data_IF_587535538443
#
_entry.id   IF_587535538443
#
_cell.length_a   1.000
_cell.length_b   1.000
_cell.length_c   1.000
_cell.angle_alpha   90.00
_cell.angle_beta   90.00
_cell.angle_gamma   90.00
#
_symmetry.space_group_name_H-M   'P 1'
#
loop_
_entity.id
_entity.type
_entity.pdbx_description
1 polymer ?
#
# COMPACT_ATOMS: atom_id res chain seq x y z
N UNK A 1 11.85 -18.30 5.88
CA UNK A 1 11.91 -16.85 4.90
C UNK A 1 10.32 -16.61 4.47
N UNK A 2 9.75 -15.17 5.64
CA UNK A 2 8.05 -14.86 5.31
C UNK A 2 8.36 -14.39 4.00
N UNK A 3 7.44 -14.40 2.88
CA UNK A 3 7.23 -14.31 1.85
C UNK A 3 6.21 -12.93 1.68
N UNK A 4 6.68 -11.84 1.47
CA UNK A 4 6.39 -10.83 1.72
C UNK A 4 5.81 -10.15 0.93
N UNK A 5 4.62 -9.79 1.02
CA UNK A 5 4.19 -10.05 -0.20
C UNK A 5 2.68 -8.34 -0.37
N UNK A 6 2.52 -7.23 0.10
CA UNK A 6 1.78 -6.53 0.61
C UNK A 6 0.75 -6.78 1.12
N UNK A 7 1.07 -8.03 1.62
CA UNK A 7 -0.23 -8.75 2.63
C UNK A 7 -0.48 -7.61 4.00
N UNK A 8 0.52 -7.80 4.27
CA UNK A 8 0.73 -7.08 6.05
C UNK A 8 -0.28 -5.67 5.58
N UNK A 9 -0.46 -4.95 4.51
CA UNK A 9 -0.91 -3.76 4.57
C UNK A 9 -2.16 -4.38 3.77
N UNK A 10 -2.28 -4.73 3.66
CA UNK A 10 -3.95 -5.35 3.41
C UNK A 10 -4.64 -5.81 4.59
N UNK A 11 -3.75 -7.21 5.65
CA UNK A 11 -4.61 -6.93 6.70
C UNK A 11 -4.79 -5.79 7.40
N UNK A 12 -4.38 -4.78 7.44
CA UNK A 12 -4.49 -3.45 7.85
C UNK A 12 -5.58 -2.94 7.58
N UNK A 13 -5.55 -2.54 6.25
CA UNK A 13 -6.84 -1.93 5.66
C UNK A 13 -7.83 -2.89 5.67
N UNK A 14 -8.17 -4.27 5.95
CA UNK A 14 -9.48 -4.86 6.12
C UNK A 14 -10.08 -4.79 7.55
N UNK A 15 -9.10 -4.39 8.52
CA UNK A 15 -9.62 -3.98 10.09
C UNK A 15 -10.08 -2.28 10.02
N UNK A 16 -9.69 -1.69 9.21
CA UNK A 16 -10.02 -0.56 9.71
C UNK A 16 -11.44 0.17 8.82
N UNK A 17 -11.43 -0.81 7.53
CA UNK A 17 -13.34 -1.00 6.62
C UNK A 17 -13.47 -1.97 6.03
N UNK A 18 -14.46 -2.25 5.69
CA UNK A 18 -14.87 -3.39 4.79
C UNK A 18 -14.55 -2.59 3.32
N UNK A 19 -13.77 -3.86 2.63
CA UNK A 19 -13.37 -3.32 1.68
C UNK A 19 -14.30 -3.98 -0.09
N UNK A 20 -14.55 -3.22 -0.28
CA UNK A 20 -15.58 -3.69 -1.82
C UNK A 20 -14.38 -4.58 -2.50
N UNK A 21 -13.39 -4.05 -3.10
CA UNK A 21 -12.34 -4.48 -4.14
C UNK A 21 -10.94 -4.45 -3.79
N UNK A 22 -9.95 -5.37 -3.97
CA UNK A 22 -8.62 -5.49 -3.75
C UNK A 22 -7.97 -6.28 -4.39
N UNK A 23 -6.18 -5.62 -5.03
CA UNK A 23 -5.30 -6.12 -5.86
C UNK A 23 -4.32 -5.85 -4.75
N UNK A 24 -3.48 -7.22 -4.89
CA UNK A 24 -2.06 -6.75 -4.08
C UNK A 24 -1.33 -7.97 -5.17
N UNK A 25 0.31 -7.34 -5.37
CA UNK A 25 0.84 -8.11 -6.16
C UNK A 25 1.73 -8.68 -4.95
N UNK A 26 1.92 -10.36 -5.49
CA UNK A 26 2.60 -11.34 -4.95
C UNK A 26 4.16 -11.18 -5.11
N UNK A 27 4.85 -10.82 -4.01
CA UNK A 27 6.52 -10.82 -4.21
C UNK A 27 7.03 -11.33 -5.66
N UNK A 28 7.11 -12.49 -5.58
CA UNK A 28 7.59 -13.67 -6.39
C UNK A 28 6.50 -13.90 -7.60
N UNK A 29 7.25 -13.80 -9.22
CA UNK A 29 6.07 -13.92 -10.15
C UNK A 29 6.06 -15.66 -9.98
N UNK A 30 5.05 -16.31 -10.27
CA UNK A 30 5.09 -17.73 -10.24
C UNK A 30 5.64 -18.47 -11.47
N UNK A 31 5.64 -17.73 -12.82
CA UNK A 31 6.49 -18.18 -13.87
C UNK A 31 7.50 -18.20 -13.83
N UNK A 32 7.93 -16.47 -13.70
CA UNK A 32 9.35 -16.16 -13.72
C UNK A 32 10.69 -16.17 -12.52
N UNK A 33 9.80 -16.46 -11.61
CA UNK A 33 10.81 -16.12 -9.72
C UNK A 33 11.30 -14.81 -9.61
N UNK A 34 10.87 -13.91 -10.35
CA UNK A 34 11.45 -12.33 -10.29
C UNK A 34 10.53 -12.14 -9.03
N UNK A 35 11.38 -10.86 -8.34
CA UNK A 35 11.08 -10.55 -6.98
C UNK A 35 10.78 -9.20 -7.70
N UNK A 36 9.14 -8.99 -7.97
CA UNK A 36 8.31 -7.54 -8.14
C UNK A 36 8.33 -6.54 -6.78
N UNK A 37 8.35 -5.74 -7.07
CA UNK A 37 7.59 -4.56 -6.11
C UNK A 37 6.40 -4.44 -5.65
N UNK A 38 6.22 -4.63 -4.39
CA UNK A 38 5.00 -4.74 -3.82
C UNK A 38 3.84 -3.63 -4.04
N UNK A 39 2.65 -4.04 -4.32
CA UNK A 39 1.68 -2.69 -4.25
C UNK A 39 0.71 -3.16 -4.23
N UNK A 40 -0.64 -2.46 -3.44
CA UNK A 40 -1.65 -2.60 -2.86
C UNK A 40 -2.60 -1.54 -3.77
N UNK A 41 -3.51 -1.78 -4.42
CA UNK A 41 -4.54 -1.21 -4.76
C UNK A 41 -6.11 -1.97 -4.26
N UNK A 42 -6.81 -0.85 -3.59
CA UNK A 42 -7.75 -1.13 -2.70
C UNK A 42 -9.26 -0.09 -2.94
N UNK A 43 -10.66 -0.57 -2.85
CA UNK A 43 -11.57 0.23 -2.59
C UNK A 43 -12.45 -0.17 -1.10
N UNK A 44 -12.71 0.93 -0.66
CA UNK A 44 -13.27 0.92 0.78
C UNK A 44 -14.92 0.49 0.10
N UNK A 45 -15.86 0.13 0.53
CA UNK A 45 -17.23 0.15 0.16
C UNK A 45 -18.18 1.50 1.03
N UNK A 46 -17.57 1.81 2.07
CA UNK A 46 -17.80 3.48 2.93
C UNK A 46 -16.61 4.23 2.39
N UNK A 47 -16.92 5.10 1.86
CA UNK A 47 -15.55 5.96 2.30
C UNK A 47 -15.74 6.78 4.11
N UNK A 48 -14.62 6.94 4.42
CA UNK A 48 -14.22 7.60 5.59
C UNK A 48 -13.28 8.59 5.44
N UNK A 49 -13.42 10.34 5.32
CA UNK A 49 -12.65 10.99 4.79
C UNK A 49 -11.53 11.41 6.20
N UNK A 50 -11.36 11.05 7.37
CA UNK A 50 -10.49 10.84 8.47
C UNK A 50 -9.76 9.65 8.12
N UNK A 51 -10.24 8.51 8.16
CA UNK A 51 -9.00 7.49 7.89
C UNK A 51 -8.29 7.85 6.42
N UNK A 52 -9.36 8.12 5.60
CA UNK A 52 -8.34 8.47 4.47
C UNK A 52 -6.82 9.50 4.33
N UNK A 53 -7.25 10.46 5.08
CA UNK A 53 -6.52 11.42 5.68
C UNK A 53 -5.59 11.03 6.78
N UNK A 54 -5.27 10.02 7.30
CA UNK A 54 -4.68 9.39 7.86
C UNK A 54 -3.34 8.07 7.37
N UNK A 55 -4.68 7.48 6.79
CA UNK A 55 -3.80 7.01 5.59
C UNK A 55 -2.78 7.59 5.08
N UNK A 56 -3.10 8.76 3.71
CA UNK A 56 -2.16 9.70 3.55
C UNK A 56 -0.88 10.07 4.35
N UNK A 57 -1.51 10.83 5.48
CA UNK A 57 -0.08 10.97 6.31
C UNK A 57 0.82 10.22 6.96
N UNK A 58 0.00 8.93 7.15
CA UNK A 58 1.19 7.99 7.41
C UNK A 58 2.35 7.01 6.31
N UNK A 59 1.86 7.03 4.63
CA UNK A 59 2.29 6.92 4.23
C UNK A 59 3.42 7.90 3.19
N UNK A 60 2.75 8.96 3.45
CA UNK A 60 3.63 10.39 3.68
C UNK A 60 4.77 10.78 4.22
N UNK A 61 4.78 10.25 5.59
CA UNK A 61 5.71 10.66 6.53
C UNK A 61 6.54 9.37 6.44
N UNK A 62 6.45 8.10 5.95
CA UNK A 62 6.95 7.12 6.39
C UNK A 62 8.44 7.22 5.34
N UNK A 63 9.42 6.77 6.25
CA UNK A 63 10.96 6.73 5.63
C UNK A 63 11.52 5.18 5.42
N UNK A 64 11.26 5.03 4.75
CA UNK A 64 11.57 3.70 4.87
C UNK A 64 13.11 3.30 3.74
N UNK A 65 13.63 2.36 2.69
CA UNK A 65 14.63 2.08 1.85
C UNK A 65 14.31 2.60 0.64
N UNK A 66 12.93 2.87 0.10
CA UNK A 66 12.54 3.09 -1.32
C UNK A 66 11.22 4.01 -0.73
N UNK A 67 11.12 5.33 -1.66
CA UNK A 67 10.19 6.36 -1.78
C UNK A 67 8.94 5.51 -1.78
N UNK A 68 7.97 5.67 -1.08
CA UNK A 68 6.82 4.93 -1.10
C UNK A 68 5.57 6.50 -1.28
N UNK A 69 4.44 5.97 -1.87
CA UNK A 69 3.36 7.02 -2.56
C UNK A 69 1.79 6.42 -1.95
N UNK A 70 0.89 6.98 -1.61
CA UNK A 70 -0.57 6.68 -1.59
C UNK A 70 -1.48 7.47 -2.75
N UNK A 71 -2.16 7.35 -3.43
CA UNK A 71 -2.97 8.36 -4.33
C UNK A 71 -4.53 7.38 -4.57
N UNK A 72 -5.21 8.68 -4.98
CA UNK A 72 -6.60 7.70 -5.44
C UNK A 72 -6.97 8.36 -6.82
N UNK A 73 -7.54 7.04 -7.26
CA UNK A 73 -7.30 7.26 -9.12
C UNK A 73 -9.06 7.09 -9.58
N UNK A 74 -9.54 7.90 -8.67
CA UNK A 74 -11.06 8.39 -8.93
C UNK A 74 -11.90 7.23 -8.36
N UNK A 75 -11.12 5.99 -8.68
CA UNK A 75 -12.48 5.05 -7.95
C UNK A 75 -11.70 4.37 -6.67
N UNK A 76 -10.02 4.17 -6.71
CA UNK A 76 -9.53 3.15 -6.12
C UNK A 76 -8.58 3.90 -5.32
N UNK A 77 -7.68 3.55 -4.05
CA UNK A 77 -6.63 4.14 -3.63
C UNK A 77 -5.31 2.83 -3.85
N UNK A 78 -4.47 3.56 -3.90
CA UNK A 78 -3.26 2.43 -4.35
C UNK A 78 -2.17 3.30 -3.52
N UNK A 79 -1.55 1.95 -2.98
CA UNK A 79 0.23 1.84 -2.41
C UNK A 79 1.05 1.67 -3.27
N UNK A 80 2.20 2.26 -3.36
CA UNK A 80 3.24 2.00 -3.72
C UNK A 80 4.17 2.48 -3.72
N UNK A 81 5.56 1.57 -4.43
CA UNK A 81 7.05 2.50 -4.42
C UNK A 81 6.72 3.31 -5.77
N UNK A 82 7.33 4.72 -5.75
CA UNK A 82 7.17 5.92 -6.31
C UNK A 82 7.83 5.78 -8.22
N UNK A 83 9.02 4.56 -7.63
CA UNK A 83 9.10 4.47 -8.90
C UNK A 83 8.43 3.47 -10.27
N UNK A 84 7.43 3.10 -9.42
CA UNK A 84 6.63 2.45 -10.36
C UNK A 84 5.91 3.12 -11.21
N UNK A 85 5.22 4.45 -10.36
CA UNK A 85 4.49 5.33 -11.45
C UNK A 85 5.60 5.93 -12.69
N UNK A 86 6.31 6.65 -12.31
CA UNK A 86 7.25 7.09 -12.73
C UNK A 86 7.95 5.85 -13.95
N UNK A 87 7.67 5.04 -13.45
CA UNK A 87 8.45 3.82 -15.28
C UNK A 87 6.96 3.68 -15.67
N UNK A 88 6.15 3.63 -15.62
CA UNK A 88 4.70 3.81 -16.23
C UNK A 88 4.94 4.77 -17.15
N UNK A 89 4.59 5.90 -16.59
CA UNK A 89 4.93 7.54 -17.13
C UNK A 89 5.81 7.60 -18.61
N UNK A 90 7.33 7.03 -17.90
CA UNK A 90 8.16 7.66 -18.78
C UNK A 90 8.02 6.35 -19.81
N UNK A 91 7.80 4.85 -19.91
CA UNK A 91 7.61 4.01 -20.87
C UNK A 91 6.09 3.59 -21.62
N UNK A 92 5.43 4.22 -21.13
CA UNK A 92 3.86 4.10 -21.26
C UNK A 92 3.54 2.46 -21.31
N UNK A 93 3.53 2.32 -20.60
CA UNK A 93 3.14 0.87 -19.86
C UNK A 93 1.97 0.84 -19.77
N UNK A 94 0.74 0.02 -20.27
CA UNK A 94 -0.75 0.35 -20.32
C UNK A 94 -1.07 -0.59 -18.82
N UNK A 95 -0.18 -1.46 -18.61
CA UNK A 95 -0.61 -2.50 -17.59
C UNK A 95 0.88 -2.25 -16.38
N UNK A 96 0.20 -2.58 -15.31
CA UNK A 96 1.17 -2.65 -13.66
C UNK A 96 2.03 -3.59 -13.95
N UNK A 97 1.49 -5.34 -14.54
CA UNK A 97 2.54 -6.36 -14.20
C UNK A 97 3.71 -5.98 -15.47
N UNK A 98 3.04 -5.42 -16.44
CA UNK A 98 4.54 -5.04 -17.88
C UNK A 98 5.60 -4.33 -16.68
N UNK A 99 5.22 -3.26 -15.84
CA UNK A 99 5.81 -1.98 -15.57
C UNK A 99 6.83 -2.42 -14.61
N UNK A 100 5.83 -3.81 -13.44
CA UNK A 100 6.47 -4.25 -12.39
C UNK A 100 7.85 -5.52 -12.91
N UNK A 101 7.59 -5.75 -14.29
CA UNK A 101 8.21 -7.01 -14.67
C UNK A 101 9.73 -6.79 -15.18
N UNK A 102 9.22 -5.29 -15.74
CA UNK A 102 10.43 -4.65 -16.31
C UNK A 102 11.54 -4.37 -15.20
N UNK A 103 10.77 -3.27 -14.14
CA UNK A 103 11.74 -2.94 -12.88
C UNK A 103 12.35 -4.04 -12.29
N UNK A 104 11.56 -5.36 -12.26
CA UNK A 104 12.12 -6.26 -11.44
C UNK A 104 13.38 -7.23 -11.81
N UNK A 105 13.51 -6.61 -13.94
CA UNK A 105 14.87 -7.25 -14.45
C UNK A 105 16.26 -5.88 -14.51
N UNK A 106 15.69 -4.69 -14.20
CA UNK A 106 16.41 -3.29 -14.18
C UNK A 106 17.11 -3.02 -13.18
N UNK A 107 16.28 -3.25 -12.26
CA UNK A 107 16.10 -2.72 -10.85
C UNK A 107 16.21 -3.98 -9.33
N UNK A 108 16.56 -5.15 -9.55
CA UNK A 108 16.68 -5.85 -8.94
C UNK A 108 16.45 -5.56 -7.39
N UNK A 109 17.89 -4.97 -6.99
CA UNK A 109 17.54 -4.48 -5.51
C UNK A 109 16.74 -3.52 -4.98
N UNK A 110 16.18 -2.20 -5.99
CA UNK A 110 14.73 -1.74 -5.61
C UNK A 110 13.83 -2.23 -5.39
N UNK A 111 13.18 -3.84 -5.58
CA UNK A 111 12.31 -4.70 -5.82
C UNK A 111 12.65 -5.05 -4.26
N UNK A 112 13.70 -5.73 -4.04
CA UNK A 112 13.98 -6.14 -2.67
C UNK A 112 13.58 -5.03 -1.43
N UNK A 113 14.52 -4.07 -1.51
CA UNK A 113 14.24 -3.04 -0.82
C UNK A 113 12.87 -2.41 -0.68
N UNK A 114 12.34 -2.83 -1.65
CA UNK A 114 10.57 -2.02 -1.31
C UNK A 114 9.98 -3.64 -0.56
N UNK A 115 10.34 -4.24 -0.87
CA UNK A 115 9.43 -5.85 -0.15
C UNK A 115 9.75 -5.29 1.29
N UNK A 116 11.19 -5.21 1.67
CA UNK A 116 12.09 -5.20 3.18
C UNK A 116 11.11 -4.01 3.77
N UNK A 117 10.52 -2.95 2.96
CA UNK A 117 9.67 -1.91 3.73
C UNK A 117 8.67 -2.30 4.23
N UNK A 118 7.84 -3.37 3.50
CA UNK A 118 5.88 -3.40 3.91
C UNK A 118 6.24 -3.78 4.94
N UNK A 119 6.80 -4.25 5.94
CA UNK A 119 6.32 -4.69 7.57
C UNK A 119 6.60 -3.07 8.12
N UNK A 120 7.29 -2.65 7.83
CA UNK A 120 7.51 -1.37 8.27
C UNK A 120 6.72 -0.31 8.42
N UNK A 121 6.50 -0.10 7.03
CA UNK A 121 5.09 0.65 6.31
C UNK A 121 4.02 0.10 6.84
N UNK A 122 3.27 -1.25 7.02
CA UNK A 122 2.42 -1.93 7.67
C UNK A 122 1.97 -1.38 8.99
N UNK A 123 3.46 -1.25 9.80
CA UNK A 123 3.45 -0.87 11.27
C UNK A 123 3.26 0.55 11.59
N UNK A 124 3.55 1.56 10.55
CA UNK A 124 3.52 2.77 10.68
C UNK A 124 2.23 3.23 10.30
N UNK A 125 1.11 2.56 9.48
CA UNK A 125 -0.02 2.63 8.99
C UNK A 125 -1.13 2.74 10.57
N UNK A 126 -0.64 1.33 10.86
CA UNK A 126 -1.61 0.99 11.91
C UNK A 126 -0.89 2.13 12.61
N UNK A 127 0.09 2.45 13.72
CA UNK A 127 0.64 3.52 14.86
C UNK A 127 -0.61 4.53 14.45
N UNK A 128 -0.74 5.14 13.17
CA UNK A 128 -1.02 6.64 12.54
C UNK A 128 -2.72 6.26 12.54
N UNK A 129 -3.20 4.95 12.62
CA UNK A 129 -5.09 4.98 12.41
C UNK A 129 -5.64 4.31 13.65
N UNK A 130 -4.53 3.71 14.46
CA UNK A 130 -4.98 3.83 16.10
C UNK A 130 -5.50 4.80 16.67
N UNK A 131 -4.75 6.28 16.39
CA UNK A 131 -5.02 7.53 17.39
C UNK A 131 -6.68 7.57 16.80
N UNK A 132 -7.52 7.04 15.98
CA UNK A 132 -9.21 7.25 15.42
C UNK A 132 -9.50 6.68 16.95
N UNK A 133 -9.28 5.56 17.76
CA UNK A 133 -10.27 4.71 18.49
C UNK A 133 -9.79 5.67 19.96
N UNK A 134 -9.23 6.84 20.04
CA UNK A 134 -8.86 7.37 21.03
C UNK A 134 -9.27 8.96 21.10
N UNK A 135 -10.83 8.95 19.80
CA UNK A 135 -11.08 9.98 19.97
C UNK A 135 -12.61 9.77 19.59
N UNK A 136 -13.45 8.32 19.78
CA UNK A 136 -14.46 8.34 20.25
C UNK A 136 -15.14 8.94 21.22
N UNK A 137 -15.97 10.23 20.99
CA UNK A 137 -16.67 11.25 22.43
C UNK A 137 -17.21 10.01 22.75
N UNK A 138 -17.33 10.55 23.97
CA UNK A 138 -18.19 9.59 25.12
C UNK A 138 -19.50 9.19 24.79
N UNK A 139 -20.23 8.95 24.40
CA UNK A 139 -21.60 8.48 24.17
C UNK A 139 -22.11 8.90 24.79
N UNK A 140 -23.16 10.72 25.98
CA UNK A 140 -23.38 10.98 26.27
C UNK A 140 -23.50 9.88 27.79
N UNK A 141 -23.82 10.21 29.28
CA UNK A 141 -24.46 9.58 30.31
C UNK A 141 -25.75 11.09 29.91
N UNK A 142 -27.16 10.75 29.44
CA UNK A 142 -27.86 11.52 29.66
C UNK A 142 -28.95 10.04 29.76
N UNK A 143 -29.29 10.14 31.36
CA UNK A 143 -30.56 9.36 32.08
C UNK A 143 -30.38 9.95 33.20
#
# INVERSE_FOLDING_TARGET
MKTITGLEILEILEILGELEWVRCSATRGKADRLERSPFVVWRYKTRDINLESLLIKAVESFRGNVEWEIKFTGKNWLIAPKLLEKFQQERDYKKDVDALKAISIEFPEFCQQANEDVPALAAKIKETTEKIDTFKPLKSCLN
#
